data_IF_198037420278
#
_entry.id   IF_198037420278
#
_cell.length_a   1.000
_cell.length_b   1.000
_cell.length_c   1.000
_cell.angle_alpha   90.00
_cell.angle_beta   90.00
_cell.angle_gamma   90.00
#
_symmetry.space_group_name_H-M   'P 1'
#
loop_
_entity.id
_entity.type
_entity.pdbx_description
1 polymer ?
#
# COMPACT_ATOMS: atom_id res chain seq x y z
N UNK A 1 -11.27 -0.27 2.02
CA UNK A 1 -12.30 -1.07 2.36
C UNK A 1 -13.18 -0.65 0.45
N UNK A 2 -14.56 -1.56 0.74
CA UNK A 2 -15.34 -1.56 -0.55
C UNK A 2 -16.09 -0.29 -0.63
N UNK A 3 -15.81 0.51 0.78
CA UNK A 3 -17.05 1.30 0.73
C UNK A 3 -17.36 2.64 0.64
N UNK A 4 -16.50 3.15 0.48
CA UNK A 4 -15.83 4.61 -0.31
C UNK A 4 -15.49 4.91 -1.30
N UNK A 5 -15.52 6.00 -1.57
CA UNK A 5 -15.12 6.57 -2.71
C UNK A 5 -13.44 6.97 -2.80
N UNK A 6 -12.45 6.73 -3.84
CA UNK A 6 -11.23 7.39 -3.20
C UNK A 6 -10.66 8.55 -3.96
N UNK A 7 -11.98 8.96 -3.96
CA UNK A 7 -11.80 10.74 -4.48
C UNK A 7 -11.99 11.46 -3.40
N UNK A 8 -12.66 11.36 -2.32
CA UNK A 8 -12.59 12.08 -1.43
C UNK A 8 -11.42 11.83 -0.28
N UNK A 9 -10.03 11.68 -0.87
CA UNK A 9 -8.83 11.69 -0.63
C UNK A 9 -8.33 13.02 -1.23
N UNK A 10 -9.19 13.68 -2.81
CA UNK A 10 -8.93 15.09 -2.90
C UNK A 10 -9.49 16.21 -2.25
N UNK A 11 -10.34 15.75 -0.99
CA UNK A 11 -11.15 17.13 -0.24
C UNK A 11 -10.12 17.41 1.07
N UNK A 12 -8.86 16.88 0.90
CA UNK A 12 -8.00 17.09 2.15
C UNK A 12 -6.76 17.82 1.71
N UNK A 13 -6.86 19.29 1.94
CA UNK A 13 -5.22 20.24 1.77
C UNK A 13 -4.71 20.74 2.79
N UNK A 14 -3.51 21.64 2.97
CA UNK A 14 -2.89 21.83 3.83
C UNK A 14 -3.77 23.06 4.14
N UNK A 15 -3.58 23.72 5.16
CA UNK A 15 -4.05 25.53 4.97
C UNK A 15 -3.74 26.36 4.17
N UNK A 16 -2.43 26.11 4.66
CA UNK A 16 -1.58 27.24 3.97
C UNK A 16 -0.77 27.03 2.73
N UNK A 17 -0.63 26.38 2.38
CA UNK A 17 0.15 25.90 1.17
C UNK A 17 -0.65 25.09 0.15
N UNK A 18 -1.58 24.73 0.35
CA UNK A 18 -2.87 24.16 -0.30
C UNK A 18 -2.30 22.83 -1.01
N UNK A 19 -1.14 22.48 -0.49
CA UNK A 19 -0.70 21.35 -0.98
C UNK A 19 -1.58 19.98 -0.07
N UNK A 20 -1.39 19.17 -1.05
CA UNK A 20 -2.54 17.59 -0.57
C UNK A 20 -2.22 17.16 0.57
N UNK A 21 -2.62 16.90 1.96
CA UNK A 21 -2.58 16.37 2.87
C UNK A 21 -2.66 15.33 3.32
N UNK A 22 -2.67 14.33 1.87
CA UNK A 22 -2.51 12.68 1.74
C UNK A 22 -1.05 12.92 0.75
N UNK A 23 -0.25 12.00 0.55
CA UNK A 23 1.14 11.98 -0.43
C UNK A 23 0.45 10.87 -1.08
N UNK A 24 0.33 9.86 -0.24
CA UNK A 24 -0.03 8.05 -0.94
C UNK A 24 -1.76 7.99 -0.90
N UNK A 25 -2.40 7.59 -1.86
CA UNK A 25 -3.52 6.81 -1.57
C UNK A 25 -3.77 5.64 -2.19
N UNK A 26 -4.42 4.82 -1.22
CA UNK A 26 -4.36 3.34 -2.29
C UNK A 26 -5.95 3.17 -2.56
N UNK A 27 -5.45 2.24 -3.39
CA UNK A 27 -7.33 1.36 -4.21
C UNK A 27 -6.87 0.36 -3.16
N UNK A 28 -8.13 0.05 -2.42
CA UNK A 28 -7.95 -1.15 -1.18
C UNK A 28 -8.91 -2.15 -1.37
N UNK A 29 -8.91 -3.38 -2.59
CA UNK A 29 -7.76 -3.50 -2.85
C UNK A 29 -8.23 -4.83 -3.78
N UNK A 30 -7.43 -4.90 -5.33
CA UNK A 30 -7.38 -6.31 -5.92
C UNK A 30 -6.67 -7.39 -5.30
N UNK A 31 -7.11 -8.25 -5.72
CA UNK A 31 -6.51 -9.86 -5.45
C UNK A 31 -6.25 -10.65 -6.04
N UNK A 32 -4.77 -11.54 -5.45
CA UNK A 32 -4.35 -12.55 -6.11
C UNK A 32 -5.10 -14.05 -5.84
N UNK A 33 -5.39 -14.63 -6.97
CA UNK A 33 -6.64 -15.68 -7.07
C UNK A 33 -6.02 -16.93 -7.78
N UNK A 34 -6.12 -18.05 -7.87
CA UNK A 34 -5.95 -19.21 -8.41
C UNK A 34 -6.40 -20.19 -9.24
N UNK A 35 -6.39 -20.43 -10.55
CA UNK A 35 -7.32 -20.71 -11.52
C UNK A 35 -7.31 -22.49 -11.40
N UNK A 36 -6.72 -22.93 -10.99
CA UNK A 36 -6.21 -24.57 -10.31
C UNK A 36 -4.75 -24.77 -11.02
N UNK A 37 -3.97 -23.69 -11.92
CA UNK A 37 -2.63 -23.86 -12.75
C UNK A 37 -1.75 -23.29 -12.39
N UNK A 38 -2.45 -21.48 -12.20
CA UNK A 38 -1.58 -20.38 -11.90
C UNK A 38 -2.14 -19.49 -11.09
N UNK A 39 -1.32 -18.33 -10.59
CA UNK A 39 -2.09 -16.99 -9.94
C UNK A 39 -2.45 -16.29 -11.31
N UNK A 40 -3.15 -15.46 -10.50
CA UNK A 40 -3.64 -14.10 -12.01
C UNK A 40 -4.21 -13.24 -10.91
N UNK A 41 -4.24 -12.20 -11.44
CA UNK A 41 -4.86 -10.33 -10.90
C UNK A 41 -6.31 -10.64 -10.62
N UNK A 42 -6.98 -10.58 -9.82
CA UNK A 42 -8.57 -10.13 -9.73
C UNK A 42 -8.73 -8.69 -9.38
N UNK A 43 -9.38 -8.28 -10.09
CA UNK A 43 -10.23 -7.37 -9.51
C UNK A 43 -11.52 -7.81 -9.34
N UNK A 44 -12.05 -7.30 -7.84
CA UNK A 44 -13.50 -7.22 -7.84
C UNK A 44 -14.76 -6.11 -8.43
N UNK A 45 -15.73 -6.05 -8.23
CA UNK A 45 -16.33 -5.25 -8.92
C UNK A 45 -16.57 -3.83 -8.39
N UNK A 46 -16.00 -3.38 -7.01
CA UNK A 46 -15.59 -2.14 -6.68
C UNK A 46 -14.15 -0.92 -7.11
N UNK A 47 -13.31 -2.49 -6.99
CA UNK A 47 -12.14 -2.25 -7.95
C UNK A 47 -12.23 -2.08 -8.86
N UNK A 48 -12.84 -2.78 -10.02
CA UNK A 48 -13.09 -2.19 -11.07
C UNK A 48 -13.92 -0.95 -11.91
N UNK A 49 -15.13 -0.86 -10.80
CA UNK A 49 -15.65 0.92 -11.33
C UNK A 49 -14.75 1.74 -10.64
N UNK A 50 -13.91 1.82 -9.67
CA UNK A 50 -12.74 2.43 -9.62
C UNK A 50 -11.56 2.98 -10.37
N UNK A 51 -11.13 1.90 -11.35
CA UNK A 51 -10.03 1.66 -11.76
C UNK A 51 -10.63 2.19 -13.28
N UNK A 52 -11.84 1.63 -13.84
CA UNK A 52 -12.50 2.15 -14.92
C UNK A 52 -12.75 3.78 -15.26
N UNK A 53 -13.03 4.09 -13.47
CA UNK A 53 -13.61 5.48 -13.55
C UNK A 53 -12.33 6.67 -13.33
N UNK A 54 -10.94 6.23 -13.75
CA UNK A 54 -10.05 6.85 -13.08
C UNK A 54 -9.72 7.99 -13.55
N UNK A 55 -10.29 8.92 -14.11
CA UNK A 55 -11.13 10.54 -14.49
C UNK A 55 -11.33 11.13 -13.64
N UNK A 56 -12.45 10.24 -12.61
CA UNK A 56 -12.54 11.25 -11.60
C UNK A 56 -12.29 10.60 -9.81
N UNK A 57 -11.97 9.16 -9.93
CA UNK A 57 -11.57 8.80 -9.05
C UNK A 57 -10.11 8.83 -8.65
N UNK A 58 -9.03 8.90 -9.73
CA UNK A 58 -7.63 9.08 -9.62
C UNK A 58 -7.04 10.06 -10.22
N UNK A 59 -7.42 10.62 -11.07
CA UNK A 59 -6.95 11.57 -11.56
C UNK A 59 -6.66 12.86 -11.15
N UNK A 60 -8.28 13.58 -10.32
CA UNK A 60 -8.18 14.54 -9.63
C UNK A 60 -7.08 14.61 -7.88
N UNK A 61 -6.63 13.08 -7.75
CA UNK A 61 -5.48 13.39 -6.30
C UNK A 61 -4.08 13.43 -7.31
N UNK A 62 -4.32 12.81 -8.84
CA UNK A 62 -2.65 12.93 -9.36
C UNK A 62 -2.27 14.22 -9.80
N UNK A 63 -3.49 15.29 -10.05
CA UNK A 63 -3.37 16.54 -10.68
C UNK A 63 -2.71 16.95 -9.58
N UNK A 64 -3.43 17.11 -7.97
CA UNK A 64 -2.75 17.85 -7.08
C UNK A 64 -1.07 17.44 -6.21
N UNK A 65 -1.04 16.09 -6.83
CA UNK A 65 0.06 16.05 -6.27
C UNK A 65 0.73 14.47 -5.51
N UNK A 66 -0.88 14.06 -4.93
CA UNK A 66 -1.10 12.36 -4.40
C UNK A 66 -0.87 11.48 -5.59
N UNK A 67 0.11 10.30 -4.80
CA UNK A 67 -0.01 9.20 -5.68
C UNK A 67 -0.60 8.20 -5.72
N UNK A 68 -1.07 7.25 -6.30
CA UNK A 68 -2.09 6.59 -6.28
C UNK A 68 -1.17 5.04 -6.60
N UNK A 69 -1.45 4.23 -5.23
CA UNK A 69 -1.22 2.56 -5.90
C UNK A 69 -2.10 1.54 -5.91
N UNK A 70 -1.94 0.73 -6.19
CA UNK A 70 -2.99 -0.23 -6.04
C UNK A 70 -2.76 -1.50 -5.11
N UNK A 71 -3.48 -1.37 -4.03
CA UNK A 71 -2.94 -2.77 -2.94
C UNK A 71 -3.49 -3.55 -3.39
N UNK A 72 -2.85 -5.14 -3.33
CA UNK A 72 -3.04 -6.76 -3.63
C UNK A 72 -2.82 -7.48 -3.09
N UNK A 73 -4.07 -8.23 -2.18
CA UNK A 73 -4.21 -8.90 -1.34
C UNK A 73 -4.68 -10.54 -1.59
N UNK A 74 -4.11 -11.46 -0.85
CA UNK A 74 -4.93 -12.84 -0.80
C UNK A 74 -6.18 -12.79 -0.74
N UNK A 75 -7.09 -14.11 -1.13
CA UNK A 75 -8.12 -14.30 -1.35
C UNK A 75 -8.37 -15.62 -1.48
N UNK A 76 -8.26 -16.53 -0.22
CA UNK A 76 -8.37 -17.68 -0.04
C UNK A 76 -8.25 -18.81 -1.13
N UNK A 77 -7.35 -18.97 -1.45
CA UNK A 77 -7.37 -19.78 -2.93
C UNK A 77 -5.89 -20.33 -2.71
N UNK A 78 -5.07 -20.25 -1.82
CA UNK A 78 -4.09 -20.93 -1.88
C UNK A 78 -2.73 -19.88 -2.08
N UNK A 79 -2.91 -19.50 -3.23
CA UNK A 79 -1.78 -18.25 -4.23
C UNK A 79 -1.56 -17.32 -3.39
N UNK A 80 -0.54 -16.92 -3.38
CA UNK A 80 0.16 -15.70 -2.53
C UNK A 80 1.47 -15.39 -2.83
N UNK A 81 1.85 -14.25 -2.41
CA UNK A 81 3.16 -13.65 -3.23
C UNK A 81 4.28 -14.66 -2.23
N UNK A 82 4.02 -15.15 -1.55
CA UNK A 82 5.16 -16.23 -0.86
C UNK A 82 5.29 -17.43 -1.76
N UNK A 83 4.37 -18.14 -2.33
CA UNK A 83 4.39 -19.85 -2.67
C UNK A 83 4.61 -19.67 -4.22
N UNK A 84 5.08 -19.16 -5.06
CA UNK A 84 5.48 -19.14 -6.34
C UNK A 84 6.60 -19.87 -6.56
N UNK A 85 5.99 -21.00 -7.34
CA UNK A 85 7.04 -22.64 -7.51
C UNK A 85 8.23 -22.01 -8.51
N UNK A 86 8.12 -21.15 -9.26
CA UNK A 86 9.13 -20.86 -9.78
C UNK A 86 9.06 -19.24 -9.93
N UNK A 87 10.55 -19.04 -10.49
CA UNK A 87 10.61 -17.30 -11.07
C UNK A 87 9.81 -17.32 -11.82
N UNK A 88 10.05 -17.76 -13.31
CA UNK A 88 8.63 -17.76 -14.00
C UNK A 88 7.45 -17.14 -13.99
N UNK A 89 6.53 -18.23 -13.50
CA UNK A 89 5.45 -18.19 -12.15
C UNK A 89 5.22 -16.41 -11.64
N UNK A 90 6.25 -16.04 -10.87
CA UNK A 90 5.94 -14.99 -10.12
C UNK A 90 6.40 -13.75 -11.17
N UNK A 91 7.06 -13.64 -12.05
CA UNK A 91 7.36 -13.12 -13.13
C UNK A 91 6.15 -12.73 -14.15
N UNK A 92 5.59 -14.12 -14.46
CA UNK A 92 3.97 -13.85 -15.42
C UNK A 92 3.13 -13.00 -14.53
N UNK A 93 2.74 -13.10 -12.91
CA UNK A 93 2.09 -12.39 -12.01
C UNK A 93 2.66 -10.95 -12.11
N UNK A 94 3.96 -10.78 -11.82
CA UNK A 94 4.12 -9.28 -12.06
C UNK A 94 4.18 -8.68 -13.28
N UNK A 95 3.86 -9.42 -14.39
CA UNK A 95 3.77 -8.86 -15.89
C UNK A 95 2.32 -8.23 -15.56
N UNK A 96 1.21 -8.98 -14.93
CA UNK A 96 -0.25 -8.47 -14.81
C UNK A 96 -0.43 -7.28 -13.81
N UNK A 97 0.41 -7.40 -12.56
CA UNK A 97 0.55 -6.25 -12.02
C UNK A 97 0.85 -5.04 -12.69
N UNK A 98 1.94 -4.95 -13.63
CA UNK A 98 3.05 -3.61 -14.72
C UNK A 98 1.52 -3.33 -15.38
N UNK A 99 0.98 -4.20 -16.25
CA UNK A 99 0.15 -4.15 -17.41
C UNK A 99 -1.38 -3.52 -16.40
N UNK A 100 -1.62 -3.82 -15.04
CA UNK A 100 -2.32 -2.86 -14.11
C UNK A 100 -2.60 -1.28 -14.27
N UNK A 101 -0.84 -1.44 -14.21
CA UNK A 101 -0.29 0.04 -13.65
C UNK A 101 -0.21 0.74 -14.51
N UNK A 102 0.33 0.22 -15.76
CA UNK A 102 0.17 1.13 -17.26
C UNK A 102 -1.21 1.70 -17.57
N UNK A 103 -2.23 0.35 -17.51
CA UNK A 103 -3.61 0.74 -18.23
C UNK A 103 -3.99 1.50 -17.54
N UNK A 104 -4.21 1.97 -16.23
CA UNK A 104 -4.98 2.93 -15.52
C UNK A 104 -3.82 3.98 -15.22
N UNK A 105 -2.86 4.07 -15.02
CA UNK A 105 -2.12 5.03 -15.53
C UNK A 105 -1.71 4.93 -13.49
N UNK A 106 -1.47 4.11 -13.02
CA UNK A 106 -1.51 4.19 -11.35
C UNK A 106 0.36 4.17 -10.80
N UNK A 107 0.40 4.63 -9.49
CA UNK A 107 1.77 5.43 -9.05
C UNK A 107 2.68 3.78 -9.07
N UNK A 108 1.94 2.91 -8.29
CA UNK A 108 2.56 1.88 -7.85
C UNK A 108 1.80 1.16 -7.42
N UNK A 109 2.12 -0.21 -6.54
CA UNK A 109 1.51 -1.43 -6.04
C UNK A 109 2.17 -1.83 -4.93
N UNK A 110 1.24 -1.91 -4.03
CA UNK A 110 1.28 -2.32 -3.02
C UNK A 110 1.13 -3.57 -2.71
N UNK A 111 1.96 -4.51 -1.57
CA UNK A 111 1.74 -5.97 -1.64
C UNK A 111 1.54 -6.08 -0.12
N UNK A 112 0.26 -6.69 0.14
CA UNK A 112 -0.75 -7.35 1.62
C UNK A 112 -0.95 -8.47 1.65
N UNK A 113 0.29 -9.44 2.27
CA UNK A 113 0.09 -10.88 2.10
C UNK A 113 -0.73 -10.80 3.17
N UNK A 114 -1.78 -10.48 3.51
CA UNK A 114 -2.95 -11.37 4.28
C UNK A 114 -4.19 -12.08 3.22
N UNK A 115 -5.00 -13.16 3.94
CA UNK A 115 -5.44 -13.69 3.26
C UNK A 115 -5.51 -14.82 2.41
N UNK A 116 -4.39 -15.39 1.92
CA UNK A 116 -3.64 -16.15 1.02
C UNK A 116 -4.05 -17.53 1.22
N UNK A 117 -4.30 -17.83 1.98
CA UNK A 117 -4.77 -19.32 2.85
C UNK A 117 -3.76 -20.69 1.85
N UNK A 118 -2.44 -20.06 2.56
CA UNK A 118 -1.18 -21.00 1.57
C UNK A 118 -1.49 -22.84 1.89
N UNK A 119 -1.53 -23.35 0.83
CA UNK A 119 -2.00 -24.67 0.78
C UNK A 119 -3.24 -25.08 0.48
N UNK A 120 -4.51 -24.10 0.35
CA UNK A 120 -5.29 -24.11 -0.16
C UNK A 120 -5.27 -24.52 -2.04
N UNK A 121 -6.29 -25.69 -2.08
CA UNK A 121 -6.07 -25.70 -3.43
C UNK A 121 -5.03 -26.57 -4.24
N UNK A 122 -4.40 -27.32 -3.61
CA UNK A 122 -2.91 -27.99 -3.41
C UNK A 122 -1.74 -26.99 -3.65
N UNK A 123 -1.81 -26.09 -3.59
CA UNK A 123 -0.96 -24.82 -3.53
C UNK A 123 0.14 -24.83 -2.80
N UNK A 124 1.74 -24.57 -3.13
CA UNK A 124 3.26 -24.73 -2.08
C UNK A 124 2.22 -23.79 -0.72
N UNK A 125 3.33 -23.95 -0.17
CA UNK A 125 3.71 -23.37 1.29
C UNK A 125 4.37 -21.95 1.46
N UNK A 126 4.71 -21.43 1.79
CA UNK A 126 5.22 -20.07 1.61
C UNK A 126 6.81 -21.03 1.57
N UNK A 127 7.51 -19.97 0.98
CA UNK A 127 8.93 -20.25 0.81
C UNK A 127 10.05 -18.68 0.70
N UNK A 128 11.55 -18.82 0.97
CA UNK A 128 12.16 -17.91 1.31
C UNK A 128 11.99 -16.96 -0.13
N UNK A 129 12.26 -17.43 -1.22
CA UNK A 129 12.32 -16.77 -2.85
C UNK A 129 11.05 -16.19 -3.21
N UNK A 130 10.03 -16.56 -2.78
CA UNK A 130 8.99 -16.21 -3.76
C UNK A 130 8.30 -14.57 -3.85
N UNK A 131 9.21 -14.12 -2.85
CA UNK A 131 8.01 -12.83 -2.55
C UNK A 131 9.37 -11.80 -3.64
N UNK A 132 10.74 -12.43 -2.90
CA UNK A 132 11.93 -11.79 -3.67
C UNK A 132 11.89 -11.91 -5.40
N UNK A 133 11.11 -12.92 -5.92
CA UNK A 133 10.95 -12.86 -6.90
C UNK A 133 10.12 -11.93 -8.15
N UNK A 134 8.87 -11.80 -7.46
CA UNK A 134 7.98 -11.14 -7.83
C UNK A 134 8.29 -9.83 -7.62
N UNK A 135 8.86 -9.47 -6.60
CA UNK A 135 8.79 -8.20 -6.30
C UNK A 135 10.09 -7.71 -7.29
N UNK A 136 11.27 -8.29 -7.83
CA UNK A 136 11.94 -7.99 -8.66
C UNK A 136 11.72 -7.78 -9.97
N UNK A 137 10.94 -8.81 -10.11
CA UNK A 137 9.89 -9.18 -11.69
C UNK A 137 9.30 -7.66 -11.33
N UNK A 138 9.23 -7.09 -10.63
CA UNK A 138 7.72 -6.41 -10.77
C UNK A 138 8.88 -4.86 -10.60
N UNK A 139 9.53 -4.26 -10.33
CA UNK A 139 10.46 -3.59 -10.42
C UNK A 139 11.50 -3.50 -11.96
N UNK A 140 11.84 -4.62 -12.38
CA UNK A 140 12.20 -4.47 -13.60
C UNK A 140 11.42 -4.23 -14.95
N UNK A 141 10.38 -4.63 -14.61
CA UNK A 141 9.05 -4.22 -15.30
C UNK A 141 8.28 -2.68 -15.35
N UNK A 142 8.55 -1.89 -14.10
CA UNK A 142 7.54 -0.75 -13.72
C UNK A 142 8.79 0.20 -13.38
N UNK A 143 10.23 0.27 -13.62
CA UNK A 143 11.45 1.01 -13.77
C UNK A 143 11.50 1.36 -12.11
N UNK A 144 12.13 2.48 -12.01
CA UNK A 144 12.41 3.22 -10.98
C UNK A 144 11.20 3.94 -10.21
N UNK A 145 10.77 4.14 -11.24
CA UNK A 145 9.77 5.86 -11.14
C UNK A 145 8.90 5.05 -10.61
N UNK A 146 8.25 4.35 -10.36
CA UNK A 146 6.95 3.43 -9.75
C UNK A 146 6.91 3.05 -8.65
N UNK A 147 6.05 3.21 -7.79
CA UNK A 147 5.89 2.41 -6.01
C UNK A 147 6.09 1.19 -6.07
N UNK A 148 6.86 0.36 -5.46
CA UNK A 148 6.65 -0.84 -4.78
C UNK A 148 6.68 -1.09 -3.35
N UNK A 149 5.70 -1.09 -2.84
CA UNK A 149 5.40 -1.05 -1.05
C UNK A 149 5.30 -2.57 -0.36
N UNK A 150 5.93 -2.48 0.68
CA UNK A 150 4.89 -3.71 1.48
C UNK A 150 4.14 -3.38 2.75
N UNK A 151 3.40 -3.77 2.81
CA UNK A 151 2.41 -3.90 4.25
C UNK A 151 3.02 -5.40 5.15
N UNK A 152 3.44 -4.87 6.02
CA UNK A 152 4.78 -5.64 6.69
C UNK A 152 4.26 -7.09 7.24
N UNK A 153 3.59 -7.73 6.98
CA UNK A 153 2.77 -8.68 7.16
C UNK A 153 2.63 -9.96 6.65
N UNK A 154 2.41 -10.82 7.17
CA UNK A 154 2.39 -12.41 6.35
C UNK A 154 3.39 -13.19 6.34
N UNK A 155 3.06 -14.27 5.26
CA UNK A 155 4.68 -14.80 4.71
C UNK A 155 5.88 -13.90 4.17
N UNK A 156 4.86 -12.89 3.01
CA UNK A 156 5.81 -12.21 2.35
C UNK A 156 6.56 -11.32 3.11
N UNK A 157 6.48 -11.28 4.44
CA UNK A 157 7.55 -10.31 5.49
C UNK A 157 7.96 -11.46 6.31
N UNK A 158 7.64 -12.82 6.23
CA UNK A 158 7.92 -13.57 7.52
C UNK A 158 8.61 -14.65 6.98
N UNK A 159 8.50 -14.77 6.02
CA UNK A 159 9.38 -16.28 5.18
C UNK A 159 10.05 -15.77 4.16
N UNK A 160 10.44 -14.44 3.73
CA UNK A 160 11.06 -14.00 3.01
C UNK A 160 12.67 -14.13 3.45
N UNK A 161 13.50 -14.21 2.31
CA UNK A 161 14.98 -14.05 2.53
C UNK A 161 15.64 -13.12 1.92
N UNK A 162 15.16 -11.99 2.29
CA UNK A 162 15.78 -10.22 1.89
C UNK A 162 17.28 -10.44 1.41
N UNK A 163 18.46 -11.07 2.22
CA UNK A 163 19.06 -10.77 1.34
C UNK A 163 19.35 -11.57 0.16
N UNK A 164 18.06 -12.16 -0.71
CA UNK A 164 18.47 -12.86 -1.76
C UNK A 164 17.89 -12.23 -2.81
N UNK A 165 17.33 -10.47 -2.90
CA UNK A 165 17.92 -9.95 -4.07
C UNK A 165 17.72 -8.18 -3.15
N UNK A 166 18.13 -7.02 -4.29
CA UNK A 166 18.45 -5.84 -3.61
C UNK A 166 17.26 -5.39 -3.00
N UNK A 167 17.04 -5.74 -1.86
CA UNK A 167 15.59 -4.92 -1.14
C UNK A 167 15.83 -3.40 -1.18
N UNK A 168 17.13 -2.68 -1.34
CA UNK A 168 16.91 -1.49 -1.51
C UNK A 168 16.36 -0.40 -2.56
N UNK A 169 17.03 -1.14 -3.56
CA UNK A 169 16.61 -1.04 -5.14
C UNK A 169 14.83 -1.39 -5.24
N UNK A 170 14.90 -2.36 -4.88
CA UNK A 170 13.21 -3.18 -5.18
C UNK A 170 12.36 -2.42 -4.31
N UNK A 171 12.26 -2.18 -3.42
CA UNK A 171 11.12 -1.70 -2.46
C UNK A 171 11.43 -0.47 -1.83
N UNK A 172 10.46 0.49 -2.44
CA UNK A 172 10.72 1.79 -1.91
C UNK A 172 10.18 2.38 -0.50
N UNK A 173 9.04 2.00 -0.03
CA UNK A 173 8.71 2.06 1.15
C UNK A 173 8.25 0.62 1.81
N UNK A 174 7.97 0.28 3.25
CA UNK A 174 7.57 -0.31 4.16
C UNK A 174 6.66 -0.21 5.22
N UNK A 175 5.93 -0.47 5.94
CA UNK A 175 4.80 -0.24 7.06
C UNK A 175 3.98 -1.02 7.93
N UNK A 176 3.78 -0.66 9.00
CA UNK A 176 3.41 -1.28 9.77
C UNK A 176 1.88 -1.67 9.71
N UNK A 177 1.21 -2.79 9.67
CA UNK A 177 -0.02 -3.39 9.19
C UNK A 177 -1.07 -2.64 10.61
N UNK A 178 -0.53 -3.14 11.87
CA UNK A 178 -1.84 -3.17 12.69
C UNK A 178 -2.04 -1.57 13.49
N UNK A 179 -3.64 -1.72 13.73
CA UNK A 179 -4.02 -0.71 14.04
C UNK A 179 -5.29 -0.52 15.30
N UNK A 180 -4.59 0.04 16.36
CA UNK A 180 -4.00 1.36 16.33
C UNK A 180 -2.67 0.98 16.79
N UNK A 181 -1.44 0.91 16.63
CA UNK A 181 0.26 0.91 17.03
C UNK A 181 1.26 1.50 16.48
N UNK A 182 2.18 1.71 17.22
CA UNK A 182 3.38 1.89 16.85
C UNK A 182 4.88 1.03 16.89
N UNK A 183 5.00 0.57 15.98
CA UNK A 183 5.76 -1.06 15.90
C UNK A 183 6.38 -0.83 14.26
N UNK A 184 7.48 -0.02 14.49
CA UNK A 184 8.07 -0.39 13.39
C UNK A 184 8.38 -1.53 12.14
N UNK A 185 8.56 -1.71 11.42
CA UNK A 185 8.72 -3.27 10.80
C UNK A 185 10.18 -2.99 10.55
N UNK A 186 10.89 -4.36 10.63
CA UNK A 186 12.25 -4.38 10.32
C UNK A 186 12.31 -5.30 8.90
N UNK A 187 12.84 -4.27 7.89
CA UNK A 187 13.32 -5.25 6.29
C UNK A 187 14.79 -5.07 6.17
N UNK A 188 15.26 -6.19 6.25
CA UNK A 188 16.42 -5.79 6.00
C UNK A 188 16.87 -5.30 4.70
N UNK A 189 17.71 -4.56 4.23
CA UNK A 189 18.23 -4.25 2.96
C UNK A 189 17.28 -2.60 2.99
N UNK A 190 16.73 -1.97 3.80
CA UNK A 190 15.50 -1.08 3.98
C UNK A 190 16.04 -0.56 5.24
N UNK A 191 17.09 0.13 5.47
CA UNK A 191 17.17 0.30 6.65
C UNK A 191 17.10 2.15 6.66
N UNK A 192 17.26 2.27 5.80
CA UNK A 192 16.86 4.06 5.64
C UNK A 192 15.34 4.07 6.40
N UNK A 193 15.46 4.85 7.67
CA UNK A 193 13.77 5.42 8.76
C UNK A 193 12.96 6.23 7.63
N UNK A 194 13.47 7.00 6.43
CA UNK A 194 12.60 7.90 5.64
C UNK A 194 11.74 6.95 5.13
N UNK A 195 11.84 5.58 4.71
CA UNK A 195 11.26 4.98 3.72
C UNK A 195 10.46 3.63 4.84
N UNK A 196 10.57 4.16 6.35
CA UNK A 196 9.47 2.75 6.61
C UNK A 196 8.62 4.01 7.49
N UNK A 197 7.32 3.17 7.99
CA UNK A 197 6.32 3.70 8.42
C UNK A 197 6.21 2.62 10.01
N UNK A 198 6.41 3.45 10.82
CA UNK A 198 5.95 2.84 12.47
C UNK A 198 4.77 3.12 13.27
N UNK A 199 3.99 4.62 12.36
CA UNK A 199 2.58 4.55 13.39
C UNK A 199 1.57 3.83 12.09
N UNK A 200 0.56 3.42 12.59
CA UNK A 200 -0.42 2.78 11.63
C UNK A 200 -1.89 3.34 12.26
N UNK A 201 -2.74 3.89 11.54
CA UNK A 201 -3.75 4.04 12.82
C UNK A 201 -5.23 3.67 11.89
N UNK A 202 -6.67 3.72 12.20
CA UNK A 202 -7.40 3.50 11.75
C UNK A 202 -8.48 4.56 11.87
N UNK A 203 -8.12 5.70 10.85
CA UNK A 203 -9.06 6.92 10.97
C UNK A 203 -10.87 7.04 11.88
N UNK A 204 -11.62 5.73 11.65
CA UNK A 204 -12.80 5.40 12.28
C UNK A 204 -12.33 5.35 13.94
N UNK A 205 -11.69 4.57 13.98
CA UNK A 205 -11.57 4.21 15.54
C UNK A 205 -10.71 4.69 16.44
N UNK A 206 -9.57 5.29 16.30
CA UNK A 206 -8.63 5.69 16.65
C UNK A 206 -8.82 7.62 17.26
N UNK A 207 -8.50 7.21 18.52
CA UNK A 207 -8.36 8.89 19.24
C UNK A 207 -7.77 9.56 18.54
N UNK A 208 -8.22 10.88 18.34
CA UNK A 208 -7.42 12.13 18.20
C UNK A 208 -6.24 12.50 18.91
N UNK A 209 -6.06 11.84 19.83
CA UNK A 209 -4.82 12.51 21.01
C UNK A 209 -3.94 11.17 20.64
N UNK A 210 -4.36 10.07 20.03
CA UNK A 210 -3.43 8.91 19.95
C UNK A 210 -3.14 9.16 18.49
N UNK A 211 -3.88 9.10 17.25
CA UNK A 211 -2.98 10.24 16.34
C UNK A 211 -1.79 11.10 16.38
N UNK A 212 -2.36 12.26 16.99
CA UNK A 212 -1.80 12.94 17.22
C UNK A 212 0.25 12.68 17.55
N UNK A 213 0.05 11.73 19.23
CA UNK A 213 1.03 11.31 19.71
C UNK A 213 1.81 10.48 18.69
N UNK A 214 1.16 9.75 17.56
CA UNK A 214 1.91 8.47 16.98
C UNK A 214 2.71 9.80 15.51
N UNK A 215 1.86 10.57 15.42
CA UNK A 215 2.59 11.93 14.14
C UNK A 215 3.64 12.52 15.09
N UNK A 216 3.63 12.96 16.48
CA UNK A 216 5.10 13.55 17.08
C UNK A 216 5.97 12.85 16.90
N UNK A 217 6.05 11.13 17.46
CA UNK A 217 6.76 10.44 17.42
C UNK A 217 7.59 9.89 16.23
N UNK A 218 6.40 9.77 15.12
CA UNK A 218 7.49 9.75 13.48
C UNK A 218 8.31 11.02 12.94
N UNK A 219 7.80 12.30 13.50
CA UNK A 219 8.48 13.49 13.21
C UNK A 219 10.09 13.02 13.50
N UNK A 220 10.02 12.87 15.38
CA UNK A 220 11.07 12.62 16.48
C UNK A 220 11.83 11.66 16.51
N UNK A 221 11.12 10.50 15.52
CA UNK A 221 12.44 8.96 15.83
C UNK A 221 12.63 8.75 14.18
N UNK A 222 12.17 10.26 13.32
CA UNK A 222 12.78 10.02 12.16
C UNK A 222 12.39 9.16 10.92
N UNK A 223 11.05 8.45 11.19
CA UNK A 223 10.11 8.07 10.47
C UNK A 223 9.52 8.47 9.15
N UNK A 224 9.25 8.22 7.75
CA UNK A 224 9.15 8.84 6.93
C UNK A 224 7.89 8.49 6.48
N UNK A 225 6.95 7.70 6.81
CA UNK A 225 5.33 7.64 6.46
C UNK A 225 4.63 7.32 7.94
N UNK A 226 3.52 7.64 7.91
CA UNK A 226 2.82 7.58 8.28
C UNK A 226 1.23 6.88 7.90
N UNK A 227 1.17 5.61 8.41
CA UNK A 227 -0.40 5.06 7.96
C UNK A 227 -1.80 4.97 8.15
N UNK A 228 -2.37 6.10 7.87
CA UNK A 228 -3.59 5.96 7.92
C UNK A 228 -4.80 5.10 7.01
N UNK A 229 -5.30 4.12 7.57
CA UNK A 229 -7.24 3.62 7.45
C UNK A 229 -8.12 4.20 7.24
N UNK A 230 -9.03 3.53 6.33
CA UNK A 230 -10.31 3.67 6.44
C UNK A 230 -10.83 5.63 6.37
N UNK A 231 -10.36 6.43 5.93
CA UNK A 231 -10.86 7.81 4.86
C UNK A 231 -12.25 7.48 4.53
N UNK A 232 -12.98 8.50 5.39
CA UNK A 232 -14.53 7.92 4.52
C UNK A 232 -15.12 9.66 4.21
N UNK A 233 -16.40 9.48 3.77
CA UNK A 233 -16.80 10.67 2.81
C UNK A 233 -17.59 11.64 4.08
N UNK A 234 -17.05 11.16 5.32
CA UNK A 234 -17.29 12.45 5.92
C UNK A 234 -16.19 13.43 6.62
N UNK A 235 -16.28 14.43 6.92
CA UNK A 235 -15.13 15.28 7.33
C UNK A 235 -14.25 14.80 8.44
N UNK A 236 -13.15 14.48 8.35
CA UNK A 236 -12.24 13.81 9.01
C UNK A 236 -10.96 15.13 9.33
N UNK A 237 -10.92 16.30 8.87
CA UNK A 237 -10.30 17.52 9.05
C UNK A 237 -9.55 17.74 10.29
N UNK A 238 -10.36 17.33 11.20
CA UNK A 238 -9.94 17.81 12.41
C UNK A 238 -8.95 16.58 13.04
N UNK A 239 -9.06 15.48 12.77
CA UNK A 239 -8.49 14.15 13.53
C UNK A 239 -6.94 14.52 12.15
N UNK A 240 -7.15 14.65 11.57
CA UNK A 240 -6.43 14.54 10.20
C UNK A 240 -5.43 15.91 10.41
N UNK A 241 -5.96 17.01 10.95
CA UNK A 241 -4.90 18.59 11.38
C UNK A 241 -3.96 17.94 12.40
N UNK A 242 -4.37 17.21 13.48
CA UNK A 242 -3.58 16.62 14.28
C UNK A 242 -2.12 16.07 13.99
N UNK A 243 -2.73 15.29 12.97
CA UNK A 243 -1.30 14.57 12.23
C UNK A 243 -0.44 15.78 11.53
N UNK A 244 -1.12 16.32 10.24
CA UNK A 244 -0.14 16.98 9.18
C UNK A 244 0.46 18.28 10.31
N UNK A 245 -0.29 18.67 11.42
CA UNK A 245 0.37 19.41 12.51
C UNK A 245 1.66 19.23 12.30
N UNK A 246 2.15 17.96 12.53
CA UNK A 246 3.08 17.23 13.71
C UNK A 246 4.12 16.51 12.12
N UNK A 247 3.69 16.51 11.87
CA UNK A 247 4.74 15.96 10.58
C UNK A 247 4.77 16.81 9.30
N UNK A 248 4.08 17.57 8.74
CA UNK A 248 3.87 18.35 7.69
C UNK A 248 4.28 20.07 7.98
N UNK A 249 3.55 20.13 9.19
CA UNK A 249 3.78 21.55 10.09
C UNK A 249 2.53 22.70 9.82
N UNK A 250 1.34 22.07 9.06
CA UNK A 250 0.16 22.61 9.20
C UNK A 250 -0.70 21.91 9.06
N UNK A 251 -2.07 22.63 9.50
CA UNK A 251 -3.42 22.02 9.38
C UNK A 251 -3.63 21.53 8.52
N UNK A 252 -5.34 20.81 8.08
CA UNK A 252 -6.07 20.40 6.93
C UNK A 252 -7.16 20.74 7.30
N UNK A 253 -6.99 21.40 5.65
CA UNK A 253 -9.07 21.49 5.67
C UNK A 253 -9.58 20.26 4.66
N UNK A 254 -10.89 20.98 4.84
CA UNK A 254 -11.59 19.83 4.02
C UNK A 254 -12.89 21.04 3.07
N UNK A 255 -12.43 20.70 1.58
CA UNK A 255 -13.20 21.17 0.30
C UNK A 255 -13.73 20.15 -0.55
N UNK A 256 -14.88 19.73 -0.03
CA UNK A 256 -15.43 18.54 -1.49
C UNK A 256 -15.52 19.15 -2.36
N UNK A 257 -15.27 18.28 -3.34
CA UNK A 257 -15.27 18.68 -4.80
C UNK A 257 -16.79 18.54 -5.49
#
# INVERSE_FOLDING_TARGET
MNSNDLANVADYALADSGAPAVDLAMIFAANINYDGEKAYLHFNERVTETLQDADNQIRPLQAQGTKVLLSVLGNHQGAGFANFSTYAEADAFAAQLADAVTTYGLDGIDFDDEWSQYGANGTPQPHAQSFGWVASALRDRLGPDKLITLYAIGPSYTATDFGSFDVGATLDYAWNPYYPTYDAPTVPGLDDRSRIGAAAIDLSNTSAATATDFAQRTAADGYGVYVAYNLTATDQSSLISGITEAIKGEATVYSPQ
#
